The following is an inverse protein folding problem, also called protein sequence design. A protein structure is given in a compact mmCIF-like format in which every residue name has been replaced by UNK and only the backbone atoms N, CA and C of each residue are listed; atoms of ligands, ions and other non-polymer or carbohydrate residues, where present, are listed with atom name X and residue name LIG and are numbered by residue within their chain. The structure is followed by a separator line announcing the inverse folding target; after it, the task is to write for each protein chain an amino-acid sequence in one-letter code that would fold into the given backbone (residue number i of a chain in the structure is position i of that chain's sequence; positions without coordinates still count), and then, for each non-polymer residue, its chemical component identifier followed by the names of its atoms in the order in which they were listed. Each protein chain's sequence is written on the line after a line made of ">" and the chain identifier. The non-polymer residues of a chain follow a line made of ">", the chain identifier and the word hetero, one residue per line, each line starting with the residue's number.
data_IF_298879202144
#
_entry.id   IF_298879202144
#
_cell.length_a   1.000
_cell.length_b   1.000
_cell.length_c   1.000
_cell.angle_alpha   90.00
_cell.angle_beta   90.00
_cell.angle_gamma   90.00
#
_symmetry.space_group_name_H-M   'P 1'
#
loop_
_entity.id
_entity.type
_entity.pdbx_description
1 polymer ?
#
# COMPACT_ATOMS: atom_id res chain seq x y z
N UNK A 1 11.01 19.54 -22.34
CA UNK A 1 10.52 18.51 -21.62
C UNK A 1 10.76 17.45 -23.11
N UNK A 2 10.98 16.33 -22.56
CA UNK A 2 10.95 14.77 -23.44
C UNK A 2 9.37 14.47 -23.67
N UNK A 3 9.45 13.59 -23.73
CA UNK A 3 8.01 12.84 -24.29
C UNK A 3 7.41 11.82 -23.15
N UNK A 4 9.36 11.41 -22.55
CA UNK A 4 9.04 10.38 -21.38
C UNK A 4 9.11 11.37 -20.34
N UNK A 5 9.65 12.18 -20.16
CA UNK A 5 9.36 13.23 -19.15
C UNK A 5 7.94 13.81 -19.15
N UNK A 6 7.12 14.27 -19.91
CA UNK A 6 5.69 14.53 -19.65
C UNK A 6 4.83 12.84 -19.25
N UNK A 7 5.29 12.27 -19.83
CA UNK A 7 4.40 10.78 -19.38
C UNK A 7 4.81 10.42 -17.77
N UNK A 8 6.50 9.86 -17.18
CA UNK A 8 6.41 10.46 -16.32
C UNK A 8 5.89 11.20 -15.08
N UNK A 9 5.61 12.49 -15.49
CA UNK A 9 5.00 13.69 -14.78
C UNK A 9 3.38 13.09 -14.39
N UNK A 10 3.01 13.05 -15.41
CA UNK A 10 1.59 12.49 -15.10
C UNK A 10 1.35 11.29 -14.56
N UNK A 11 1.95 9.96 -14.31
CA UNK A 11 1.92 9.06 -13.90
C UNK A 11 2.45 8.82 -12.31
N UNK A 12 3.55 9.94 -12.18
CA UNK A 12 3.61 10.60 -10.71
C UNK A 12 2.74 11.24 -10.04
N UNK A 13 1.85 12.50 -11.01
CA UNK A 13 1.09 13.42 -10.53
C UNK A 13 -0.23 12.13 -10.19
N UNK A 14 -0.70 11.20 -10.86
CA UNK A 14 -1.30 10.31 -10.49
C UNK A 14 -1.63 9.84 -9.35
N UNK A 15 -0.13 9.27 -8.92
CA UNK A 15 0.41 8.39 -7.73
C UNK A 15 0.54 9.82 -6.85
N UNK A 16 0.71 10.61 -6.52
CA UNK A 16 1.06 11.84 -5.61
C UNK A 16 -0.14 11.88 -4.95
N UNK A 17 -1.60 12.19 -5.98
CA UNK A 17 -3.56 11.86 -5.70
C UNK A 17 -3.58 10.97 -4.61
N UNK A 18 -3.16 9.72 -4.82
CA UNK A 18 -3.46 8.35 -4.06
C UNK A 18 -2.51 9.13 -2.44
N UNK A 19 -1.18 8.80 -2.65
CA UNK A 19 -0.08 9.50 -1.55
C UNK A 19 -0.33 10.36 -0.93
N UNK A 20 -1.08 11.43 -0.69
CA UNK A 20 -2.03 12.59 -0.52
C UNK A 20 -3.00 11.70 0.69
N UNK A 21 -3.35 10.57 0.49
CA UNK A 21 -4.52 10.12 1.21
C UNK A 21 -3.71 9.57 3.13
N UNK A 22 -3.00 9.21 2.80
CA UNK A 22 -1.77 8.67 4.08
C UNK A 22 -1.41 10.20 4.82
N UNK A 23 -1.76 11.28 4.50
CA UNK A 23 -1.49 12.45 5.29
C UNK A 23 -3.01 12.72 5.58
N UNK A 24 -4.06 12.10 5.03
CA UNK A 24 -5.32 12.77 5.36
C UNK A 24 -6.56 11.72 6.68
N UNK A 25 -6.49 12.51 7.90
CA UNK A 25 -7.34 11.61 8.08
C UNK A 25 -8.60 11.46 8.47
N UNK A 26 -9.20 10.64 8.51
CA UNK A 26 -11.09 9.80 8.31
C UNK A 26 -11.41 9.61 9.74
N UNK A 27 -11.01 9.66 11.12
CA UNK A 27 -10.92 9.27 12.37
C UNK A 27 -10.25 10.14 13.48
N UNK A 28 -11.35 10.18 14.71
CA UNK A 28 -10.52 10.75 16.10
C UNK A 28 -9.63 10.26 15.92
N UNK A 29 -9.27 8.92 15.76
CA UNK A 29 -7.91 8.46 16.36
C UNK A 29 -6.70 8.81 15.32
N UNK A 30 -6.43 9.02 14.22
CA UNK A 30 -5.80 9.75 13.43
C UNK A 30 -5.51 8.73 12.30
N UNK A 31 -6.42 7.89 12.14
CA UNK A 31 -6.42 6.67 10.80
C UNK A 31 -6.23 7.61 9.64
N UNK A 32 -5.42 7.40 8.64
CA UNK A 32 -5.57 7.85 7.40
C UNK A 32 -6.60 7.08 6.68
N UNK A 33 -6.53 8.00 5.55
CA UNK A 33 -8.08 7.73 4.39
C UNK A 33 -7.10 6.45 4.15
N UNK A 34 -5.86 6.47 3.57
CA UNK A 34 -5.06 5.05 2.72
C UNK A 34 -4.99 3.90 3.96
N UNK A 35 -5.06 3.75 5.07
CA UNK A 35 -5.30 2.56 5.67
C UNK A 35 -6.75 2.54 5.68
N UNK A 36 -7.61 3.35 5.72
CA UNK A 36 -9.23 2.58 5.46
C UNK A 36 -9.45 2.27 4.35
N UNK A 37 -8.65 2.94 3.51
CA UNK A 37 -8.68 1.88 1.86
C UNK A 37 -8.34 0.58 2.00
N UNK A 38 -6.78 0.84 2.39
CA UNK A 38 -6.28 -0.84 2.58
C UNK A 38 -7.01 -1.93 3.42
N UNK A 39 -7.65 -1.61 4.49
CA UNK A 39 -8.31 -2.01 5.36
C UNK A 39 -9.38 -2.93 4.73
N UNK A 40 -9.95 -1.77 3.84
CA UNK A 40 -11.50 -2.39 2.77
C UNK A 40 -10.95 -3.50 1.89
N UNK A 41 -9.85 -2.93 1.16
CA UNK A 41 -9.08 -4.11 0.27
C UNK A 41 -9.56 -5.94 0.63
N UNK A 42 -8.65 -5.53 2.09
CA UNK A 42 -8.08 -6.92 2.99
C UNK A 42 -9.52 -7.49 2.98
N UNK A 43 -10.86 -6.34 3.72
CA UNK A 43 -11.74 -6.96 3.66
C UNK A 43 -12.27 -7.86 2.70
N UNK A 44 -12.58 -7.13 1.59
CA UNK A 44 -12.36 -7.64 -0.33
C UNK A 44 -12.18 -9.20 -0.16
N UNK A 45 -10.56 -8.96 -0.06
CA UNK A 45 -9.47 -9.89 -0.48
C UNK A 45 -9.95 -11.43 0.47
N UNK A 46 -10.56 -11.20 2.02
CA UNK A 46 -10.70 -11.99 2.76
C UNK A 46 -12.24 -13.11 2.35
N UNK A 47 -12.94 -11.68 2.13
CA UNK A 47 -14.48 -12.35 1.80
C UNK A 47 -14.30 -12.99 0.35
N UNK A 48 -13.65 -12.28 -0.91
CA UNK A 48 -13.18 -13.38 -1.61
C UNK A 48 -12.88 -14.52 -1.71
N UNK A 49 -11.86 -14.94 -0.59
CA UNK A 49 -11.33 -16.37 -0.27
C UNK A 49 -12.69 -17.31 0.14
N UNK A 50 -13.37 -16.56 0.86
CA UNK A 50 -14.52 -17.54 1.43
C UNK A 50 -15.71 -18.04 0.53
N UNK A 51 -15.92 -17.00 0.67
CA UNK A 51 -17.39 -16.44 -1.01
C UNK A 51 -17.15 -16.56 -2.39
N UNK A 52 -16.32 -15.82 -2.48
CA UNK A 52 -15.90 -15.67 -4.07
C UNK A 52 -17.05 -15.47 -4.59
N UNK A 53 -17.55 -13.59 -3.87
CA UNK A 53 -18.37 -12.70 -4.56
C UNK A 53 -18.17 -12.13 -5.63
N UNK A 54 -16.73 -12.32 -5.93
CA UNK A 54 -16.83 -11.21 -7.47
C UNK A 54 -15.84 -12.56 -8.83
N UNK A 55 -15.98 -11.95 -9.98
CA UNK A 55 -15.40 -12.49 -10.66
C UNK A 55 -13.80 -12.21 -11.00
N UNK A 56 -13.75 -10.96 -10.76
CA UNK A 56 -12.59 -10.26 -10.63
C UNK A 56 -12.07 -9.56 -9.27
N UNK A 57 -11.65 -9.88 -8.73
CA UNK A 57 -11.21 -9.54 -7.55
C UNK A 57 -10.48 -8.64 -7.28
N UNK A 58 -9.43 -8.06 -8.63
CA UNK A 58 -8.35 -7.01 -8.69
C UNK A 58 -9.30 -5.95 -9.26
N UNK A 59 -10.17 -6.02 -9.84
CA UNK A 59 -11.67 -4.69 -10.48
C UNK A 59 -11.65 -4.31 -8.82
N UNK A 60 -12.45 -5.25 -8.13
CA UNK A 60 -13.21 -4.47 -6.44
C UNK A 60 -11.65 -3.79 -6.13
N UNK A 61 -10.62 -4.18 -5.75
CA UNK A 61 -9.38 -3.56 -5.20
C UNK A 61 -9.00 -1.98 -6.05
N UNK A 62 -8.98 -2.25 -7.36
CA UNK A 62 -9.38 -0.70 -8.22
C UNK A 62 -9.96 0.37 -7.77
N UNK A 63 -11.75 -0.45 -8.11
CA UNK A 63 -12.25 0.44 -7.73
C UNK A 63 -12.04 1.06 -5.86
N UNK A 64 -11.67 0.34 -5.34
CA UNK A 64 -11.57 1.36 -3.71
C UNK A 64 -10.28 1.77 -3.66
N UNK A 65 -9.39 1.88 -4.24
CA UNK A 65 -8.59 2.47 -4.97
C UNK A 65 -8.89 4.11 -5.64
N UNK A 66 -9.57 3.82 -6.91
CA UNK A 66 -10.00 4.99 -7.59
C UNK A 66 -10.67 5.71 -6.66
N UNK A 67 -11.88 5.19 -5.92
CA UNK A 67 -12.84 6.35 -5.19
C UNK A 67 -11.87 6.82 -4.11
N UNK A 68 -10.82 6.49 -3.58
CA UNK A 68 -10.08 7.24 -2.58
C UNK A 68 -9.43 8.15 -3.07
N UNK A 69 -8.78 8.17 -4.37
CA UNK A 69 -8.56 9.53 -5.20
C UNK A 69 -9.11 9.77 -5.85
N UNK A 70 -10.51 10.19 -5.87
CA UNK A 70 -11.47 10.75 -6.76
C UNK A 70 -12.22 11.47 -5.47
N UNK A 71 -11.77 11.34 -4.27
CA UNK A 71 -12.24 12.23 -2.82
C UNK A 71 -11.73 13.43 -2.94
N UNK A 72 -10.74 13.34 -3.70
CA UNK A 72 -10.18 14.49 -4.01
C UNK A 72 -10.52 15.59 -5.05
N UNK A 73 -11.18 14.95 -6.04
CA UNK A 73 -11.74 16.19 -7.09
C UNK A 73 -12.88 15.12 -8.00
N UNK A 74 -14.67 15.74 -7.70
CA UNK A 74 -15.81 15.45 -7.98
C UNK A 74 -15.31 15.21 -9.50
N UNK A 75 -14.60 15.71 -10.52
CA UNK A 75 -14.36 15.68 -11.95
C UNK A 75 -13.14 15.18 -12.19
N UNK A 76 -12.38 14.43 -11.13
CA UNK A 76 -11.38 13.61 -11.56
C UNK A 76 -11.42 12.60 -12.46
N UNK A 77 -10.18 12.27 -13.73
CA UNK A 77 -10.88 11.07 -14.64
C UNK A 77 -8.87 10.68 -14.82
N UNK A 78 -9.24 9.73 -14.61
CA UNK A 78 -8.08 8.54 -14.64
C UNK A 78 -6.97 8.90 -16.33
N UNK A 79 -7.75 9.43 -17.26
CA UNK A 79 -7.88 9.35 -18.65
C UNK A 79 -6.55 10.76 -18.70
N UNK A 80 -6.53 11.43 -17.90
CA UNK A 80 -5.81 12.66 -17.91
C UNK A 80 -4.50 12.47 -17.54
N UNK A 81 -4.29 11.43 -16.92
CA UNK A 81 -2.91 11.37 -16.03
C UNK A 81 -1.90 9.42 -16.69
N UNK A 82 -2.67 8.64 -17.10
CA UNK A 82 -2.72 7.17 -17.58
C UNK A 82 -3.35 7.32 -18.81
N UNK A 83 -2.13 6.28 -19.46
CA UNK A 83 -2.71 5.87 -20.86
C UNK A 83 -3.90 4.70 -20.82
N UNK A 84 -3.54 3.53 -19.98
CA UNK A 84 -4.99 2.72 -19.67
C UNK A 84 -6.29 3.63 -19.08
N UNK A 85 -6.45 5.00 -18.71
CA UNK A 85 -7.04 5.59 -17.98
C UNK A 85 -8.46 5.49 -18.22
N UNK A 86 -9.08 4.88 -19.16
CA UNK A 86 -10.18 5.20 -19.68
C UNK A 86 -10.84 3.75 -19.16
N UNK A 87 -10.28 2.91 -18.71
CA UNK A 87 -10.21 1.77 -18.36
C UNK A 87 -11.04 2.79 -16.76
N UNK A 88 -9.89 2.75 -16.22
CA UNK A 88 -9.89 3.15 -14.50
C UNK A 88 -11.62 4.35 -14.53
N UNK A 89 -10.90 4.75 -15.28
CA UNK A 89 -12.32 6.19 -15.73
C UNK A 89 -13.96 5.23 -15.75
N UNK A 90 -13.99 4.48 -16.38
CA UNK A 90 -15.18 3.74 -16.15
C UNK A 90 -15.03 2.78 -15.18
N UNK A 91 -14.46 2.03 -14.34
CA UNK A 91 -14.58 1.27 -13.11
C UNK A 91 -14.75 2.41 -11.65
N UNK A 92 -14.04 3.82 -12.15
CA UNK A 92 -15.05 4.46 -11.29
C UNK A 92 -15.99 5.12 -10.94
N UNK A 93 -16.72 5.26 -12.49
CA UNK A 93 -18.00 5.89 -12.94
C UNK A 93 -18.83 4.55 -12.54
N UNK A 94 -18.56 3.28 -12.14
CA UNK A 94 -19.34 2.26 -11.88
C UNK A 94 -19.43 2.32 -10.17
N UNK A 95 -18.43 2.88 -9.45
CA UNK A 95 -18.60 2.78 -8.36
C UNK A 95 -19.24 3.94 -7.81
N UNK A 96 -18.93 5.19 -8.47
CA UNK A 96 -19.40 6.31 -7.87
C UNK A 96 -21.28 6.03 -7.65
N UNK A 97 -21.82 5.84 -9.06
CA UNK A 97 -22.90 4.83 -9.03
C UNK A 97 -23.99 3.93 -8.71
N UNK A 98 -22.99 2.60 -8.18
CA UNK A 98 -23.31 1.47 -7.35
C UNK A 98 -24.11 0.58 -8.61
N UNK A 99 -23.42 0.46 -9.89
CA UNK A 99 -24.34 0.04 -11.05
C UNK A 99 -24.24 -1.24 -11.31
N UNK A 100 -22.37 -1.76 -10.86
CA UNK A 100 -22.37 -3.64 -10.59
C UNK A 100 -21.81 -3.72 -9.61
N UNK A 101 -22.00 -5.73 -9.63
CA UNK A 101 -22.30 -6.34 -8.58
C UNK A 101 -20.50 -5.67 -7.73
N UNK A 102 -19.32 -5.43 -8.45
CA UNK A 102 -17.75 -5.24 -8.03
C UNK A 102 -18.34 -3.83 -7.58
N UNK A 103 -18.68 -2.89 -7.70
CA UNK A 103 -18.81 -1.92 -7.02
C UNK A 103 -20.02 -1.53 -5.44
N UNK A 104 -21.10 -2.21 -5.90
CA UNK A 104 -21.61 -2.59 -4.79
C UNK A 104 -21.12 -3.80 -3.52
N UNK A 105 -20.17 -4.58 -3.92
CA UNK A 105 -19.37 -5.08 -3.32
C UNK A 105 -18.27 -4.51 -2.82
N UNK A 106 -17.14 -3.63 -3.18
CA UNK A 106 -16.20 -2.41 -3.05
C UNK A 106 -16.72 -1.47 -2.06
N UNK A 107 -17.93 -1.10 -2.31
CA UNK A 107 -18.97 -0.23 -0.92
C UNK A 107 -19.15 -0.74 0.23
N UNK A 108 -19.28 -1.92 0.20
CA UNK A 108 -19.89 -2.91 1.05
C UNK A 108 -18.72 -3.05 1.89
N UNK A 109 -17.24 -3.40 1.50
CA UNK A 109 -16.04 -3.52 2.01
C UNK A 109 -15.70 -1.94 2.68
N UNK A 110 -15.85 -1.15 2.05
CA UNK A 110 -15.50 0.11 2.67
C UNK A 110 -16.59 0.78 3.84
N UNK A 111 -17.84 0.33 4.18
CA UNK A 111 -18.65 0.87 4.41
C UNK A 111 -18.52 -0.37 6.04
N UNK A 112 -18.25 -1.54 5.64
CA UNK A 112 -18.00 -2.13 7.05
C UNK A 112 -16.34 -2.61 7.49
N UNK A 113 -15.71 -2.16 7.15
CA UNK A 113 -14.39 -1.90 7.22
C UNK A 113 -14.17 -0.56 8.36
N UNK A 114 -15.36 0.75 8.56
CA UNK A 114 -15.14 1.89 8.92
C UNK A 114 -15.86 1.20 10.50
N UNK A 115 -16.55 0.43 10.04
CA UNK A 115 -17.63 0.11 11.26
C UNK A 115 -16.73 -1.10 12.21
N UNK A 116 -16.08 -1.89 11.58
CA UNK A 116 -15.51 -3.16 12.05
C UNK A 116 -14.37 -2.17 13.03
N UNK A 117 -13.57 -1.48 12.11
CA UNK A 117 -12.88 -0.50 12.65
C UNK A 117 -12.98 0.71 14.30
N UNK A 118 -14.40 0.44 13.98
CA UNK A 118 -15.08 1.21 15.13
C UNK A 118 -15.52 0.32 16.40
N UNK A 119 -15.63 -1.14 15.95
CA UNK A 119 -15.64 -2.25 16.72
C UNK A 119 -14.77 -2.20 17.54
N UNK A 120 -13.48 -2.18 16.90
CA UNK A 120 -12.09 -3.23 18.04
C UNK A 120 -11.48 -2.12 18.49
N UNK A 121 -11.49 -0.32 17.93
CA UNK A 121 -10.98 1.14 18.94
C UNK A 121 -11.98 0.95 19.87
N UNK A 122 -13.27 1.12 19.67
CA UNK A 122 -14.41 1.18 20.85
C UNK A 122 -14.07 0.03 22.00
N UNK A 123 -13.80 -0.93 22.18
CA UNK A 123 -13.94 -2.20 22.63
C UNK A 123 -12.11 -2.45 22.87
N UNK A 124 -10.75 -1.60 23.44
CA UNK A 124 -9.66 -2.40 22.83
C UNK A 124 -9.37 -3.83 23.83
N UNK A 125 -9.95 -3.68 24.95
CA UNK A 125 -10.05 -4.69 26.00
C UNK A 125 -10.44 -5.99 25.78
N UNK A 126 -11.44 -5.87 24.48
CA UNK A 126 -12.36 -7.25 24.56
C UNK A 126 -11.36 -8.19 23.83
N UNK A 127 -11.28 -9.42 23.97
CA UNK A 127 -10.37 -10.46 23.13
C UNK A 127 -11.45 -10.89 21.51
N UNK A 128 -10.78 -11.12 20.33
CA UNK A 128 -11.06 -11.46 19.58
C UNK A 128 -12.19 -12.04 19.24
N UNK A 129 -12.88 -13.13 20.09
CA UNK A 129 -14.34 -14.01 19.95
C UNK A 129 -15.14 -12.80 20.40
N UNK A 130 -15.53 -11.79 21.08
CA UNK A 130 -15.89 -11.07 21.75
C UNK A 130 -16.10 -9.62 21.21
N UNK A 131 -15.21 -9.42 19.96
CA UNK A 131 -14.65 -8.00 19.27
C UNK A 131 -15.84 -9.00 18.04
N UNK A 132 -16.00 -10.11 17.39
CA UNK A 132 -16.30 -11.26 16.37
C UNK A 132 -18.07 -11.39 16.44
N UNK A 133 -18.48 -11.61 17.91
CA UNK A 133 -19.22 -11.51 18.55
C UNK A 133 -20.23 -10.16 18.36
N UNK A 134 -19.65 -9.07 18.62
CA UNK A 134 -19.90 -7.81 18.28
C UNK A 134 -20.39 -7.06 16.75
N UNK A 135 -19.68 -7.86 15.92
CA UNK A 135 -19.67 -7.85 14.71
C UNK A 135 -20.75 -8.39 13.73
N UNK A 136 -21.24 -9.66 14.25
CA UNK A 136 -22.27 -10.34 14.22
C UNK A 136 -23.70 -9.56 14.79
N UNK A 137 -23.74 -9.07 15.79
CA UNK A 137 -24.70 -8.56 16.79
C UNK A 137 -24.99 -7.32 15.96
N UNK A 138 -23.96 -6.48 15.00
CA UNK A 138 -23.75 -5.20 14.55
C UNK A 138 -24.82 -5.41 13.23
N UNK A 139 -24.64 -6.66 12.54
CA UNK A 139 -25.01 -7.20 11.23
C UNK A 139 -23.97 -6.70 10.38
N UNK A 140 -23.01 -6.75 10.53
CA UNK A 140 -21.95 -6.98 9.50
C UNK A 140 -21.77 -8.28 8.84
N UNK A 141 -21.48 -9.09 9.84
CA UNK A 141 -21.75 -10.88 9.63
C UNK A 141 -22.82 -11.22 9.90
N UNK A 142 -23.36 -11.87 9.25
CA UNK A 142 -24.97 -12.69 9.35
C UNK A 142 -24.70 -13.77 8.49
N UNK A 143 -23.71 -15.21 9.41
CA UNK A 143 -24.05 -15.97 8.97
C UNK A 143 -25.48 -16.59 9.48
N UNK A 144 -26.07 -17.84 8.17
CA UNK A 144 -27.05 -18.89 8.26
C UNK A 144 -26.84 -20.36 8.91
N UNK A 145 -25.69 -20.60 8.82
CA UNK A 145 -25.22 -21.43 9.39
C UNK A 145 -23.96 -21.62 10.38
N UNK A 146 -23.40 -22.66 10.69
CA UNK A 146 -22.06 -23.26 11.85
C UNK A 146 -20.83 -23.39 10.44
N UNK A 147 -21.50 -23.73 9.18
CA UNK A 147 -19.95 -23.70 8.66
C UNK A 147 -19.94 -22.23 7.70
N UNK A 148 -21.10 -21.47 7.51
CA UNK A 148 -20.76 -19.94 7.57
C UNK A 148 -20.18 -19.03 8.65
N UNK A 149 -20.78 -19.67 10.05
CA UNK A 149 -20.06 -19.12 10.84
C UNK A 149 -18.79 -18.67 11.06
N UNK A 150 -18.02 -19.92 10.48
CA UNK A 150 -16.33 -20.44 10.68
C UNK A 150 -15.79 -19.59 9.57
N UNK A 151 -16.43 -19.49 8.13
CA UNK A 151 -15.96 -18.62 7.02
C UNK A 151 -15.63 -17.17 7.73
N UNK A 152 -16.97 -16.44 8.67
CA UNK A 152 -17.03 -15.26 8.98
C UNK A 152 -16.12 -15.25 9.78
N UNK A 153 -15.55 -16.07 10.59
CA UNK A 153 -14.77 -15.91 12.04
C UNK A 153 -13.09 -15.67 11.05
N UNK A 154 -12.71 -16.76 10.25
CA UNK A 154 -11.17 -17.01 9.30
C UNK A 154 -10.99 -15.37 8.42
N UNK A 155 -12.60 -14.86 7.65
CA UNK A 155 -12.52 -13.64 7.50
C UNK A 155 -12.46 -12.24 8.24
N UNK A 156 -13.04 -12.44 9.66
CA UNK A 156 -12.68 -11.33 10.46
C UNK A 156 -11.35 -11.68 11.19
N UNK A 157 -10.98 -12.73 11.25
CA UNK A 157 -8.80 -13.18 12.47
C UNK A 157 -8.59 -12.62 10.65
N UNK A 158 -7.90 -12.57 9.78
CA UNK A 158 -7.54 -12.09 8.64
C UNK A 158 -7.50 -10.54 8.83
N UNK A 159 -8.96 -9.83 8.67
CA UNK A 159 -9.23 -8.46 8.89
C UNK A 159 -8.42 -8.06 10.33
N UNK A 160 -8.46 -8.82 11.17
CA UNK A 160 -8.36 -8.05 12.83
C UNK A 160 -6.63 -7.96 12.75
N UNK A 161 -6.06 -9.22 12.10
CA UNK A 161 -4.33 -9.07 12.57
C UNK A 161 -3.66 -8.35 11.54
N UNK A 162 -4.27 -7.89 10.05
CA UNK A 162 -3.67 -7.34 9.38
C UNK A 162 -3.75 -5.73 9.89
N UNK A 163 -4.78 -4.97 10.54
CA UNK A 163 -5.06 -4.18 11.45
C UNK A 163 -4.04 -3.93 11.98
N UNK A 164 -3.07 -4.44 12.29
CA UNK A 164 -1.77 -4.24 13.17
C UNK A 164 -1.19 -3.33 12.18
N UNK A 165 -0.64 -3.83 10.78
CA UNK A 165 0.21 -3.11 9.65
C UNK A 165 -0.59 -1.28 10.14
N UNK A 166 -1.58 -1.26 10.26
CA UNK A 166 -1.83 0.50 10.44
C UNK A 166 -0.94 0.76 11.54
N UNK A 167 -1.07 0.19 12.59
CA UNK A 167 -0.34 0.91 13.79
C UNK A 167 1.14 0.89 13.79
N UNK A 168 1.96 0.02 12.70
CA UNK A 168 2.63 -0.17 12.72
C UNK A 168 3.55 0.54 11.51
N UNK A 169 4.56 1.53 12.54
CA UNK A 169 5.04 2.83 11.50
C UNK A 169 6.08 1.79 10.89
N UNK A 170 6.95 2.33 9.45
CA UNK A 170 7.79 1.82 9.11
C UNK A 170 9.19 2.01 9.76
N UNK A 171 9.76 0.62 9.69
CA UNK A 171 11.11 0.53 10.78
C UNK A 171 12.06 2.02 10.08
N UNK A 172 12.25 1.70 8.72
CA UNK A 172 12.94 2.74 8.05
C UNK A 172 13.11 4.11 8.09
N UNK A 173 12.15 4.46 8.62
CA UNK A 173 11.62 5.94 8.84
C UNK A 173 11.96 6.13 10.35
N UNK A 174 12.55 5.32 11.40
CA UNK A 174 12.54 5.64 12.36
C UNK A 174 13.90 6.48 12.97
N UNK A 175 13.92 6.96 14.43
CA UNK A 175 15.11 7.23 14.24
C UNK A 175 16.71 7.22 14.56
N UNK A 176 16.46 5.35 14.60
CA UNK A 176 17.59 4.41 14.50
C UNK A 176 17.73 4.18 13.03
N UNK A 177 17.09 4.52 11.58
CA UNK A 177 17.58 4.40 10.19
C UNK A 177 17.86 5.76 9.78
N UNK A 178 16.30 6.17 9.16
CA UNK A 178 16.45 7.66 8.39
C UNK A 178 16.06 8.83 9.32
N UNK A 179 15.54 9.09 10.28
CA UNK A 179 15.46 9.37 11.00
C UNK A 179 14.68 10.52 10.81
N UNK A 180 13.25 9.99 10.13
CA UNK A 180 12.25 11.47 9.52
C UNK A 180 11.01 11.97 10.95
N UNK A 181 11.48 13.43 11.12
CA UNK A 181 10.53 13.83 11.92
C UNK A 181 8.89 14.15 11.53
N UNK A 182 8.00 13.95 12.21
CA UNK A 182 6.68 14.49 12.35
C UNK A 182 6.08 12.70 11.86
N UNK A 183 5.13 12.87 11.40
CA UNK A 183 4.15 11.84 11.22
C UNK A 183 4.83 10.86 10.05
N UNK A 184 5.16 9.63 10.62
CA UNK A 184 5.66 8.83 8.95
C UNK A 184 4.47 7.74 8.77
N UNK A 185 4.92 7.44 7.72
CA UNK A 185 3.42 6.21 7.15
C UNK A 185 3.71 5.03 7.76
N UNK A 186 2.16 4.05 7.97
CA UNK A 186 2.42 2.93 8.68
C UNK A 186 2.54 2.19 7.39
N UNK A 187 2.83 0.52 7.55
CA UNK A 187 3.27 -0.10 6.55
C UNK A 187 1.69 -0.60 5.55
N UNK A 188 0.57 -0.03 6.51
CA UNK A 188 -0.52 -0.21 5.48
C UNK A 188 -0.85 0.73 4.67
N UNK A 189 -0.18 2.11 5.17
CA UNK A 189 -0.14 3.38 3.62
C UNK A 189 0.65 2.94 3.20
N UNK A 190 2.35 2.47 2.83
CA UNK A 190 2.98 1.56 2.13
C UNK A 190 1.97 1.07 1.31
N UNK A 191 1.63 -0.09 1.54
CA UNK A 191 0.71 -0.82 0.91
C UNK A 191 -0.44 -0.50 0.01
N UNK A 192 -0.87 0.21 0.15
CA UNK A 192 -1.78 0.95 -0.68
C UNK A 192 -1.34 2.34 -1.65
N UNK A 193 -0.16 2.82 -1.06
CA UNK A 193 0.97 3.01 -1.70
C UNK A 193 1.56 2.66 -3.35
N UNK A 194 1.76 1.46 -2.95
CA UNK A 194 2.01 -0.10 -3.59
C UNK A 194 1.41 -0.19 -5.16
N UNK A 195 0.42 -0.21 -4.45
CA UNK A 195 -1.13 -0.71 -5.52
C UNK A 195 -1.60 0.76 -6.00
N UNK A 196 -1.88 1.87 -5.74
CA UNK A 196 -1.66 3.10 -6.56
C UNK A 196 -0.85 3.24 -7.34
N UNK A 197 0.77 2.95 -7.37
CA UNK A 197 1.46 3.00 -8.15
C UNK A 197 1.58 1.91 -9.25
N UNK A 198 1.31 0.48 -8.69
CA UNK A 198 1.34 -0.13 -9.70
C UNK A 198 0.17 0.19 -10.65
N UNK A 199 -1.09 0.85 -10.25
CA UNK A 199 -1.80 1.24 -11.72
C UNK A 199 -1.21 2.17 -12.04
N UNK A 200 -0.42 3.06 -11.75
CA UNK A 200 0.30 4.50 -12.15
C UNK A 200 1.55 3.72 -13.02
N UNK A 201 2.21 2.78 -12.93
CA UNK A 201 3.32 2.26 -14.11
C UNK A 201 2.79 1.63 -15.04
N UNK A 202 1.55 0.80 -14.94
CA UNK A 202 1.01 -0.47 -15.68
C UNK A 202 0.97 0.56 -17.26
N UNK A 203 1.76 0.19 -18.41
CA UNK A 203 1.09 0.67 -19.48
C UNK A 203 0.14 -0.54 -19.88
N UNK A 204 0.24 -1.35 -19.89
CA UNK A 204 -0.77 -2.94 -20.86
C UNK A 204 0.72 -3.95 -21.39
N UNK A 205 2.16 -4.23 -20.59
CA UNK A 205 3.07 -4.49 -21.01
C UNK A 205 2.06 -6.36 -20.99
N UNK A 206 2.61 -6.75 -22.11
CA UNK A 206 1.99 -8.24 -22.60
C UNK A 206 2.17 -9.23 -21.11
N UNK A 207 3.66 -9.34 -20.91
CA UNK A 207 4.02 -10.25 -19.89
C UNK A 207 3.69 -10.00 -18.19
N UNK A 208 3.20 -8.93 -18.20
CA UNK A 208 3.07 -8.04 -16.73
C UNK A 208 1.50 -7.99 -16.17
N UNK A 209 0.92 -9.74 -15.72
CA UNK A 209 -0.52 -9.18 -15.32
C UNK A 209 -1.11 -8.49 -13.72
N UNK A 210 -1.40 -7.42 -13.90
CA UNK A 210 -1.58 -6.29 -13.37
C UNK A 210 -2.82 -6.41 -11.90
N UNK A 211 -3.21 -7.93 -12.57
CA UNK A 211 -4.67 -8.41 -11.33
C UNK A 211 -3.35 -9.21 -10.40
N UNK A 212 -2.70 -10.01 -11.04
CA UNK A 212 -1.59 -10.96 -10.02
C UNK A 212 -0.63 -10.00 -9.02
N UNK A 213 -0.28 -8.86 -9.68
CA UNK A 213 0.21 -7.58 -9.02
C UNK A 213 -0.50 -6.73 -8.18
N UNK A 214 -1.88 -6.82 -8.24
CA UNK A 214 -2.25 -5.93 -7.17
C UNK A 214 -2.65 -7.00 -6.18
N UNK A 215 -2.94 -8.00 -6.33
CA UNK A 215 -2.97 -8.94 -4.88
C UNK A 215 -2.01 -9.35 -4.48
N UNK A 216 -0.77 -9.68 -4.80
CA UNK A 216 0.54 -9.97 -4.13
C UNK A 216 0.91 -8.76 -3.53
N UNK A 217 0.97 -7.73 -4.11
CA UNK A 217 0.99 -6.21 -3.45
C UNK A 217 0.30 -5.89 -2.41
N UNK A 218 -1.23 -6.30 -2.14
CA UNK A 218 -2.05 -6.07 -0.97
C UNK A 218 -1.52 -6.71 0.15
N UNK A 219 -0.76 -8.17 -0.21
CA UNK A 219 -0.36 -8.61 0.93
C UNK A 219 0.78 -9.06 1.40
N UNK A 220 1.93 -8.17 0.06
CA UNK A 220 2.92 -8.50 0.24
C UNK A 220 3.93 -8.54 1.88
N UNK A 221 3.49 -7.63 2.49
CA UNK A 221 3.75 -7.01 4.17
C UNK A 221 3.06 -7.99 5.48
N UNK A 222 2.55 -9.08 4.93
CA UNK A 222 1.55 -9.54 5.89
C UNK A 222 2.50 -10.33 7.34
N UNK A 223 3.92 -10.97 6.50
CA UNK A 223 4.85 -11.42 7.30
C UNK A 223 5.06 -10.69 8.47
N UNK A 224 4.73 -9.07 8.30
CA UNK A 224 5.27 -8.27 9.04
C UNK A 224 4.62 -8.02 10.65
N UNK A 225 3.31 -8.32 10.66
CA UNK A 225 2.54 -8.62 11.23
C UNK A 225 3.17 -9.66 12.65
N UNK A 226 3.74 -10.50 12.57
CA UNK A 226 4.38 -11.08 13.49
C UNK A 226 6.00 -10.58 13.54
N UNK A 227 6.68 -10.74 12.79
CA UNK A 227 8.08 -10.26 12.75
C UNK A 227 8.49 -8.75 12.77
N UNK A 228 7.54 -7.96 12.34
CA UNK A 228 7.90 -6.50 12.83
C UNK A 228 8.70 -6.36 11.56
N UNK A 229 8.08 -5.12 10.99
CA UNK A 229 9.63 -4.10 9.86
C UNK A 229 10.65 -4.47 10.02
N UNK A 230 11.70 -5.14 9.17
CA UNK A 230 12.99 -5.88 9.27
C UNK A 230 13.59 -4.97 7.98
N UNK A 231 14.50 -3.96 8.61
CA UNK A 231 15.16 -3.24 7.64
C UNK A 231 16.47 -3.85 6.94
N UNK A 232 17.16 -4.09 5.62
CA UNK A 232 18.50 -4.81 5.26
C UNK A 232 19.32 -4.58 6.25
N UNK A 233 19.54 -3.52 7.23
CA UNK A 233 20.72 -2.96 8.22
C UNK A 233 20.09 -3.60 9.48
N UNK A 234 19.13 -4.39 9.47
CA UNK A 234 18.45 -5.25 10.54
C UNK A 234 18.89 -6.70 11.35
N UNK A 235 19.23 -7.15 10.05
CA UNK A 235 19.15 -8.72 9.38
C UNK A 235 19.63 -9.05 8.18
N UNK A 236 20.10 -9.99 8.06
CA UNK A 236 20.19 -10.58 6.26
C UNK A 236 19.24 -11.03 5.72
N UNK A 237 19.29 -10.72 4.36
CA UNK A 237 18.23 -11.54 3.36
C UNK A 237 17.84 -12.64 3.72
N UNK A 238 18.84 -13.37 3.67
CA UNK A 238 18.31 -14.90 4.11
C UNK A 238 18.06 -14.91 5.47
N UNK A 239 17.78 -14.50 6.16
CA UNK A 239 17.73 -14.88 7.40
C UNK A 239 16.12 -13.71 7.61
N UNK A 240 16.00 -13.17 7.01
CA UNK A 240 14.50 -12.40 6.44
C UNK A 240 13.60 -12.84 6.07
N UNK A 241 14.03 -13.94 4.93
CA UNK A 241 13.62 -14.55 4.22
C UNK A 241 12.71 -15.10 5.12
N UNK A 242 14.00 -16.47 5.57
CA UNK A 242 13.28 -17.83 6.31
C UNK A 242 12.53 -17.66 7.64
N UNK A 243 12.45 -16.22 8.19
CA UNK A 243 11.33 -15.89 9.69
C UNK A 243 10.13 -15.90 8.82
N UNK A 244 9.79 -14.92 7.78
CA UNK A 244 9.24 -13.90 7.01
C UNK A 244 8.12 -15.39 6.11
N UNK A 245 8.84 -16.05 5.98
CA UNK A 245 7.97 -17.44 4.78
C UNK A 245 7.55 -17.75 6.12
N UNK A 246 7.50 -17.83 7.31
CA UNK A 246 6.89 -18.58 8.38
C UNK A 246 5.77 -17.86 8.63
N UNK A 247 6.21 -16.31 9.13
CA UNK A 247 5.40 -15.32 9.64
C UNK A 247 3.74 -14.99 8.63
N UNK A 248 4.05 -14.95 7.06
CA UNK A 248 3.51 -15.51 6.06
C UNK A 248 2.72 -16.57 6.01
N UNK A 249 3.05 -17.39 5.88
CA UNK A 249 2.10 -18.56 6.14
C UNK A 249 1.51 -18.90 7.37
N UNK A 250 1.76 -18.26 8.55
CA UNK A 250 0.89 -17.63 9.59
C UNK A 250 -0.10 -17.09 9.51
N UNK A 251 -0.17 -15.54 9.18
CA UNK A 251 -0.97 -14.72 8.72
C UNK A 251 -2.11 -14.95 7.70
N UNK A 252 -1.45 -15.70 6.96
CA UNK A 252 -2.31 -16.23 5.92
C UNK A 252 -3.50 -17.34 6.56
N UNK A 253 -3.44 -17.94 7.64
CA UNK A 253 -4.17 -18.67 8.96
C UNK A 253 -5.00 -20.27 7.87
N UNK A 254 -6.25 -19.83 7.44
CA UNK A 254 -7.17 -20.82 7.64
C UNK A 254 -8.27 -20.44 5.90
N UNK A 255 -7.85 -19.09 5.42
CA UNK A 255 -8.53 -19.10 4.34
C UNK A 255 -8.24 -20.12 3.29
N UNK A 256 -9.51 -19.94 2.32
CA UNK A 256 -9.61 -21.12 1.58
C UNK A 256 -8.48 -21.15 0.66
N UNK A 257 -8.27 -20.04 0.16
CA UNK A 257 -7.12 -19.81 -0.75
C UNK A 257 -5.39 -19.19 -0.50
N UNK A 258 -5.40 -19.56 0.69
CA UNK A 258 -4.05 -19.65 1.58
C UNK A 258 -2.29 -20.25 0.77
N UNK A 259 -3.26 -20.90 0.39
CA UNK A 259 -1.70 -21.92 -0.68
C UNK A 259 -1.27 -20.66 -1.79
N UNK A 260 -2.68 -20.91 -2.78
CA UNK A 260 -2.20 -19.68 -3.78
C UNK A 260 -1.93 -18.53 -3.32
N UNK A 261 -2.63 -17.58 -2.03
CA UNK A 261 -1.75 -16.34 -1.92
C UNK A 261 -0.21 -16.40 -1.27
N UNK A 262 0.00 -17.68 -0.50
CA UNK A 262 1.35 -18.05 -0.15
C UNK A 262 1.93 -18.32 -0.94
N UNK A 263 2.03 -18.77 -2.49
CA UNK A 263 2.95 -19.07 -4.02
C UNK A 263 3.10 -17.36 -4.23
N UNK A 264 2.09 -16.61 -4.01
CA UNK A 264 2.51 -15.30 -5.03
C UNK A 264 3.52 -14.59 -4.47
N UNK A 265 3.37 -14.77 -3.02
CA UNK A 265 4.34 -14.12 -2.16
C UNK A 265 5.82 -14.60 -2.22
N UNK A 266 5.98 -15.82 -2.47
CA UNK A 266 7.36 -16.89 -2.81
C UNK A 266 7.77 -16.71 -4.26
N UNK A 267 6.56 -16.23 -5.61
CA UNK A 267 7.15 -15.85 -6.83
C UNK A 267 7.61 -14.32 -6.30
N UNK A 268 6.87 -13.81 -5.61
CA UNK A 268 7.54 -12.28 -5.51
C UNK A 268 8.45 -12.40 -4.93
N UNK A 269 9.40 -12.74 -4.01
CA UNK A 269 10.69 -12.84 -3.46
C UNK A 269 11.54 -13.71 -4.57
N UNK A 270 10.94 -14.52 -5.38
CA UNK A 270 11.95 -15.07 -6.44
C UNK A 270 12.40 -14.27 -7.70
N UNK A 271 11.21 -13.08 -7.88
CA UNK A 271 11.71 -12.32 -8.82
C UNK A 271 11.90 -12.97 -10.39
N UNK A 272 11.06 -14.21 -11.02
CA UNK A 272 11.65 -14.97 -11.91
C UNK A 272 10.61 -14.33 -12.72
N UNK A 273 9.27 -14.21 -12.29
CA UNK A 273 7.77 -13.79 -13.52
C UNK A 273 8.12 -12.35 -13.24
N UNK A 274 8.16 -11.43 -14.67
CA UNK A 274 7.71 -10.36 -15.04
C UNK A 274 6.54 -9.51 -13.84
N UNK A 275 5.80 -10.00 -13.79
CA UNK A 275 4.73 -9.74 -13.06
C UNK A 275 4.86 -9.78 -11.79
N UNK A 276 6.05 -10.81 -11.10
CA UNK A 276 6.59 -10.29 -9.51
C UNK A 276 7.84 -9.13 -9.83
N UNK A 277 8.67 -9.18 -10.95
CA UNK A 277 9.68 -8.21 -10.69
C UNK A 277 8.77 -6.79 -11.17
N UNK A 278 7.92 -6.56 -11.74
CA UNK A 278 7.06 -5.53 -11.64
C UNK A 278 6.33 -5.42 -10.50
N UNK A 279 6.31 -6.04 -9.24
CA UNK A 279 5.53 -5.39 -8.35
C UNK A 279 6.71 -5.64 -7.43
N UNK A 280 7.44 -6.02 -7.06
CA UNK A 280 9.24 -5.60 -6.74
C UNK A 280 9.40 -4.11 -6.94
N UNK A 281 9.79 -4.07 -8.20
CA UNK A 281 9.74 -2.59 -8.87
C UNK A 281 8.87 -1.58 -7.87
N UNK A 282 7.68 -1.80 -7.81
CA UNK A 282 6.75 -0.71 -7.76
C UNK A 282 6.95 -0.55 -6.42
N UNK A 283 7.02 -2.12 -5.44
CA UNK A 283 7.65 -1.83 -3.64
C UNK A 283 8.79 -1.23 -3.63
N UNK A 284 9.64 -1.56 -4.30
CA UNK A 284 10.62 0.03 -3.74
C UNK A 284 10.81 1.16 -4.63
N UNK A 285 10.25 1.44 -5.53
CA UNK A 285 10.08 2.97 -6.30
C UNK A 285 9.35 3.51 -5.27
N UNK A 286 7.96 2.82 -4.56
CA UNK A 286 7.40 3.40 -3.67
C UNK A 286 7.78 4.33 -2.56
N UNK A 287 8.72 3.38 -1.91
CA UNK A 287 9.62 3.98 -0.86
C UNK A 287 11.05 5.03 -1.34
N UNK A 288 11.34 4.76 -2.57
CA UNK A 288 12.19 6.35 -2.86
C UNK A 288 11.22 7.23 -3.14
N UNK A 289 10.07 7.00 -3.84
CA UNK A 289 9.19 8.66 -4.10
C UNK A 289 9.32 9.10 -2.32
N UNK A 290 8.69 8.06 -1.24
CA UNK A 290 8.27 8.03 -0.74
C UNK A 290 9.26 9.24 0.50
N UNK A 291 10.68 8.41 0.66
CA UNK A 291 11.91 9.14 0.79
C UNK A 291 12.60 10.45 0.53
N UNK A 292 12.24 10.58 -0.71
CA UNK A 292 12.32 11.93 -1.54
C UNK A 292 11.08 12.92 -1.18
N UNK A 293 9.84 12.47 -0.94
CA UNK A 293 8.55 13.57 -0.48
C UNK A 293 8.88 14.13 0.99
N UNK A 294 9.65 12.99 1.51
CA UNK A 294 10.49 13.29 2.97
C UNK A 294 11.56 14.36 3.00
N UNK A 295 12.67 14.32 1.71
CA UNK A 295 13.61 15.20 1.54
C UNK A 295 13.06 16.63 1.32
N UNK A 296 11.94 16.83 0.51
CA UNK A 296 11.48 17.53 -0.28
C UNK A 296 10.44 18.48 1.17
N UNK A 297 10.00 17.71 1.80
CA UNK A 297 9.43 18.39 2.89
C UNK A 297 10.45 18.81 4.08
N UNK A 298 11.35 18.60 3.69
CA UNK A 298 12.10 19.27 4.77
C UNK A 298 12.49 18.15 6.16
N UNK A 299 11.93 16.93 5.80
CA UNK A 299 11.62 16.03 6.96
C UNK A 299 12.36 15.56 7.27
N UNK A 300 13.48 14.58 6.53
CA UNK A 300 14.69 14.27 6.67
C UNK A 300 15.87 15.14 7.83
N UNK A 301 16.37 14.85 8.77
CA UNK A 301 18.10 15.44 9.42
C UNK A 301 19.18 15.31 8.48
N UNK A 302 19.77 16.54 8.73
CA UNK A 302 20.90 16.30 7.56
C UNK A 302 21.75 15.13 8.28
N UNK A 303 22.91 14.82 6.86
CA UNK A 303 23.31 14.03 6.86
C UNK A 303 24.03 14.05 8.42
N UNK A 304 24.96 14.98 8.57
CA UNK A 304 25.70 15.21 9.95
C UNK A 304 24.65 14.44 11.34
N UNK A 305 23.67 14.86 11.35
CA UNK A 305 22.89 14.59 12.36
C UNK A 305 22.44 12.96 12.70
N UNK A 306 22.55 12.55 11.11
CA UNK A 306 22.46 10.97 11.43
C UNK A 306 23.97 10.12 11.57
N UNK A 307 24.91 10.75 11.49
CA UNK A 307 26.06 9.77 11.35
C UNK A 307 26.09 9.09 12.23
N UNK A 308 25.05 8.79 13.60
CA UNK A 308 24.94 7.68 14.63
C UNK A 308 24.58 6.45 14.16
N UNK A 309 23.09 6.83 12.66
CA UNK A 309 21.72 5.91 12.91
C UNK A 309 22.90 4.78 12.36
N UNK A 310 21.84 3.45 12.32
CA UNK A 310 22.50 2.38 11.66
C UNK A 310 22.74 2.25 10.08
N UNK A 311 22.37 3.00 9.67
CA UNK A 311 22.36 3.19 8.08
C UNK A 311 23.98 3.59 7.41
N UNK A 312 24.57 4.76 8.33
CA UNK A 312 25.54 4.94 8.15
C UNK A 312 26.70 4.22 8.53
N UNK A 313 26.02 3.08 9.53
CA UNK A 313 27.41 2.06 9.49
C UNK A 313 27.72 0.98 8.55
N UNK A 314 26.42 1.34 7.45
CA UNK A 314 27.18 0.50 5.93
C UNK A 314 27.94 0.73 5.17
N UNK A 315 29.08 0.17 4.69
CA UNK A 315 30.09 0.41 4.77
C UNK A 315 29.53 0.65 2.29
N UNK A 316 28.43 0.20 2.34
CA UNK A 316 27.76 0.62 1.02
C UNK A 316 27.55 2.42 0.88
N UNK A 317 26.86 2.34 2.21
CA UNK A 317 26.51 4.24 2.43
C UNK A 317 27.77 4.49 3.00
N UNK A 318 28.69 4.66 3.25
CA UNK A 318 29.94 5.58 3.29
C UNK A 318 30.67 5.53 2.15
N UNK A 319 30.81 4.58 1.38
CA UNK A 319 30.66 4.46 -0.47
C UNK A 319 30.11 5.66 -1.04
N UNK A 320 29.05 5.61 -1.06
CA UNK A 320 27.96 6.67 -1.43
C UNK A 320 28.40 7.83 -1.14
N UNK A 321 28.46 8.35 0.39
CA UNK A 321 29.18 9.54 0.96
C UNK A 321 30.17 10.17 0.17
N UNK A 322 31.13 9.18 0.19
CA UNK A 322 32.80 9.48 -0.22
C UNK A 322 32.16 9.58 -1.85
N UNK A 323 31.60 9.24 -2.78
CA UNK A 323 31.13 9.15 -4.10
C UNK A 323 30.06 10.73 -3.90
N UNK A 324 29.84 11.82 -2.73
CA UNK A 324 29.56 13.10 -3.08
C UNK A 324 27.61 12.85 -2.82
N UNK A 325 27.50 11.69 -2.21
CA UNK A 325 26.04 11.91 -2.25
C UNK A 325 25.84 13.12 -0.56
N UNK A 326 24.92 14.08 -0.98
CA UNK A 326 24.53 15.10 -0.33
C UNK A 326 23.70 15.46 0.67
N UNK A 327 22.66 14.67 0.02
CA UNK A 327 21.05 14.07 1.17
C UNK A 327 20.93 12.87 1.54
N UNK A 328 20.16 12.76 1.88
CA UNK A 328 19.50 11.38 2.43
C UNK A 328 18.71 10.71 1.09
N UNK A 329 18.14 11.72 0.41
CA UNK A 329 17.69 11.06 -0.67
C UNK A 329 18.64 10.68 -1.85
N UNK A 330 19.78 11.03 -1.65
CA UNK A 330 20.59 10.44 -2.85
C UNK A 330 21.42 9.27 -2.38
N UNK A 331 21.43 9.22 -0.89
CA UNK A 331 21.28 7.70 -0.77
C UNK A 331 21.05 6.51 -1.35
N UNK A 332 19.25 7.31 -0.77
CA UNK A 332 18.61 6.15 -1.50
C UNK A 332 18.66 5.97 -3.07
N UNK A 333 18.41 6.82 -3.46
CA UNK A 333 18.50 6.86 -4.86
C UNK A 333 19.91 6.06 -5.65
N UNK A 334 20.72 6.00 -4.80
CA UNK A 334 22.34 5.28 -5.01
C UNK A 334 22.26 4.22 -4.58
N UNK A 335 21.11 3.82 -3.71
CA UNK A 335 21.08 2.28 -3.53
C UNK A 335 20.46 1.86 -4.00
N UNK A 336 19.64 1.82 -4.93
CA UNK A 336 18.26 1.73 -5.66
C UNK A 336 18.49 1.37 -7.01
N UNK A 337 18.85 2.52 -7.65
CA UNK A 337 18.92 2.59 -8.73
C UNK A 337 19.34 1.57 -9.95
N UNK A 338 20.02 0.54 -8.78
CA UNK A 338 20.69 -0.46 -9.54
C UNK A 338 19.78 -2.14 -9.73
N UNK A 339 18.27 -1.57 -8.94
CA UNK A 339 17.30 -2.34 -8.89
C UNK A 339 16.52 -2.72 -10.41
N UNK A 340 16.34 -1.22 -11.04
CA UNK A 340 15.36 -1.01 -12.02
C UNK A 340 16.52 -1.17 -13.34
N UNK A 341 17.49 -1.84 -13.12
CA UNK A 341 18.68 -1.46 -14.49
C UNK A 341 17.99 -2.36 -15.55
N UNK A 342 16.94 -3.15 -15.70
CA UNK A 342 15.89 -4.10 -16.81
C UNK A 342 14.72 -3.52 -17.12
N UNK A 343 14.66 -2.24 -16.28
CA UNK A 343 13.23 -1.52 -16.53
C UNK A 343 13.54 -0.34 -16.96
N UNK A 344 13.47 0.57 -18.44
CA UNK A 344 13.65 1.85 -18.65
C UNK A 344 12.68 2.25 -17.71
N UNK A 345 11.33 2.13 -17.94
CA UNK A 345 10.04 3.18 -17.08
C UNK A 345 10.79 3.15 -15.83
N UNK A 346 11.07 1.86 -14.95
CA UNK A 346 11.48 2.19 -13.40
C UNK A 346 12.39 3.44 -13.46
N UNK A 347 13.61 2.97 -14.31
CA UNK A 347 14.76 3.69 -14.33
C UNK A 347 14.47 5.09 -14.54
N UNK A 348 13.62 5.84 -15.64
CA UNK A 348 13.38 6.75 -16.03
C UNK A 348 12.50 7.83 -14.44
N UNK A 349 11.50 6.72 -14.26
CA UNK A 349 10.46 7.50 -13.38
C UNK A 349 11.97 8.04 -12.00
N UNK A 350 12.69 7.22 -11.78
CA UNK A 350 13.36 7.20 -10.44
C UNK A 350 14.37 8.43 -10.63
N UNK A 351 14.42 8.68 -11.83
CA UNK A 351 15.82 9.97 -12.53
C UNK A 351 14.86 11.06 -12.46
N UNK A 352 13.47 10.75 -12.80
CA UNK A 352 12.51 12.15 -12.71
C UNK A 352 11.98 12.33 -11.56
N UNK A 353 11.90 11.80 -10.73
CA UNK A 353 11.93 12.21 -9.03
C UNK A 353 13.28 12.60 -8.53
N UNK A 354 14.39 12.49 -8.88
CA UNK A 354 15.39 12.98 -8.79
C UNK A 354 15.63 14.38 -8.79
N UNK A 355 15.38 14.36 -10.15
CA UNK A 355 15.54 15.91 -10.94
C UNK A 355 14.54 16.90 -10.52
N UNK A 356 12.73 16.27 -9.99
CA UNK A 356 12.22 17.49 -9.76
C UNK A 356 11.85 17.58 -7.78
N UNK A 357 11.22 19.01 -7.57
CA UNK A 357 10.88 18.86 -6.04
C UNK A 357 9.50 18.65 -6.36
N UNK A 358 8.96 17.51 -5.23
CA UNK A 358 7.81 16.90 -5.33
C UNK A 358 6.78 17.84 -4.86
N UNK A 359 7.22 18.81 -3.72
CA UNK A 359 6.49 19.57 -3.79
C UNK A 359 5.86 20.94 -4.06
N UNK A 360 6.22 21.32 -5.57
CA UNK A 360 5.77 21.55 -6.30
C UNK A 360 5.14 21.20 -7.42
N UNK A 361 4.77 20.17 -7.21
CA UNK A 361 3.96 18.94 -8.27
C UNK A 361 2.93 19.65 -7.30
N UNK A 362 1.61 20.24 -8.11
CA UNK A 362 0.28 20.60 -7.54
C UNK A 362 -0.56 20.10 -6.52
N UNK A 363 -0.22 19.63 -5.53
CA UNK A 363 -1.09 19.07 -4.83
C UNK A 363 -2.06 20.14 -4.25
N UNK A 364 -3.21 19.69 -4.94
CA UNK A 364 -4.45 20.43 -4.75
C UNK A 364 -4.67 20.37 -3.13
N UNK A 365 -5.22 21.39 -2.09
CA UNK A 365 -5.21 21.04 -0.82
C UNK A 365 -6.38 20.57 -1.03
N UNK A 366 -6.49 18.83 0.11
CA UNK A 366 -7.43 18.01 -0.14
C UNK A 366 -8.20 18.94 1.05
N UNK A 367 -9.69 19.81 0.48
CA UNK A 367 -10.63 20.27 1.39
C UNK A 367 -11.58 18.24 1.30
N UNK A 368 -11.35 18.09 2.28
CA UNK A 368 -12.59 16.65 2.13
C UNK A 368 -13.64 17.25 2.38
N UNK A 369 -14.80 17.06 1.96
CA UNK A 369 -16.14 17.32 2.14
C UNK A 369 -16.65 16.84 3.83
N UNK A 370 -16.87 17.62 4.17
CA UNK A 370 -17.44 17.13 6.02
C UNK A 370 -18.60 15.74 5.80
N UNK A 371 -18.92 15.73 4.53
CA UNK A 371 -20.32 14.67 4.29
C UNK A 371 -19.31 13.11 4.65
N UNK A 372 -17.98 12.91 4.36
CA UNK A 372 -17.26 11.56 4.58
C UNK A 372 -16.96 10.91 6.11
N UNK A 373 -17.35 12.22 6.79
CA UNK A 373 -16.93 11.95 8.63
C UNK A 373 -18.17 11.39 9.45
N UNK A 374 -19.54 11.46 8.25
CA UNK A 374 -20.54 11.07 8.93
C UNK A 374 -21.33 9.84 7.96
N UNK A 375 -20.76 8.59 7.71
CA UNK A 375 -21.55 7.71 7.01
C UNK A 375 -21.76 5.91 7.69
#
# INVERSE_FOLDING_TARGET
>A
MSSIDEENKRKLEFYLKGNALKNSVIDNNGRSIAEHLYGSMILARAIQSEFEPSEDISKVLRMIALEGIALTNDDFKCSEYLANGSKYDKELDEIRKMVTFDSIFASICRVNDLRLHSIINENPDKCFYDLYKEAVRKGIFKPKSFEENKKYQEIFRFYYDNMNLEKTERTGWDNKHWNIFGERESIADHIYGTIVLAMAMYDGEKNVNLDEVLQTLLIHEIGEIEIGDKTPFDITKEEKARIEHKAMKHALGNLTDRESMFESLLDLDAEEKESSKFAHYCDKLEADIQSKIYQDSGRHKSLAEQQNNVVFKSPRVQKMLQEGAETAFDIWYLYDKDIYKDSEEFKSMLEYVKEHNLRKVRLYSLTIPSTLVIM
#
